data_IF_578693290986
#
_entry.id   IF_578693290986
#
_cell.length_a   1.000
_cell.length_b   1.000
_cell.length_c   1.000
_cell.angle_alpha   90.00
_cell.angle_beta   90.00
_cell.angle_gamma   90.00
#
_symmetry.space_group_name_H-M   'P 1'
#
loop_
_entity.id
_entity.type
_entity.pdbx_description
1 polymer ?
#
# COMPACT_ATOMS: atom_id res chain seq x y z
N UNK A 1 4.97 41.72 47.48
CA UNK A 1 4.39 41.85 46.06
C UNK A 1 4.13 41.34 44.87
N UNK A 2 3.33 39.88 44.49
CA UNK A 2 2.36 39.94 45.24
C UNK A 2 2.31 38.35 45.26
N UNK A 3 1.58 37.63 45.94
CA UNK A 3 1.26 36.09 46.22
C UNK A 3 -0.04 36.09 46.53
N UNK A 4 -1.13 35.66 45.48
CA UNK A 4 -2.26 35.27 46.13
C UNK A 4 -3.21 34.34 45.39
N UNK A 5 -2.72 33.31 46.36
CA UNK A 5 -3.91 31.98 46.01
C UNK A 5 -5.11 32.69 45.86
N UNK A 6 -5.85 31.37 44.94
CA UNK A 6 -7.16 31.15 44.60
C UNK A 6 -7.01 29.35 44.09
N UNK A 7 -6.61 28.58 44.94
CA UNK A 7 -7.86 27.42 45.23
C UNK A 7 -9.53 27.01 45.67
N UNK A 8 -9.95 26.41 44.50
CA UNK A 8 -10.96 25.64 44.99
C UNK A 8 -12.41 26.78 44.13
N UNK A 9 -13.45 26.12 43.10
CA UNK A 9 -13.91 24.76 43.24
C UNK A 9 -14.54 24.54 41.96
N UNK A 10 -14.54 23.58 41.06
CA UNK A 10 -15.52 22.42 40.67
C UNK A 10 -14.68 20.98 40.26
N UNK A 11 -15.32 19.84 40.94
CA UNK A 11 -15.60 18.71 40.13
C UNK A 11 -14.29 17.91 39.23
N UNK A 12 -13.86 17.09 39.98
CA UNK A 12 -13.00 16.03 39.44
C UNK A 12 -14.21 14.69 38.97
N UNK A 13 -14.06 15.20 37.13
CA UNK A 13 -14.45 14.44 36.30
C UNK A 13 -14.10 14.51 34.79
N UNK A 14 -13.69 13.79 34.23
CA UNK A 14 -13.69 13.96 32.50
C UNK A 14 -11.86 14.28 32.19
N UNK A 15 -11.14 13.88 32.54
CA UNK A 15 -9.67 13.23 31.78
C UNK A 15 -9.38 11.73 31.55
N UNK A 16 -10.13 11.39 30.45
CA UNK A 16 -10.24 10.12 29.93
C UNK A 16 -9.80 10.11 28.53
N UNK A 17 -8.14 10.41 28.34
CA UNK A 17 -7.50 10.43 27.16
C UNK A 17 -7.51 9.09 26.56
N UNK A 18 -8.94 8.80 25.36
CA UNK A 18 -9.39 8.02 24.22
C UNK A 18 -8.08 7.75 23.30
N UNK A 19 -6.65 7.26 23.59
CA UNK A 19 -5.97 6.41 22.49
C UNK A 19 -6.69 5.29 22.41
N UNK A 20 -7.04 5.12 20.90
CA UNK A 20 -7.66 3.42 20.37
C UNK A 20 -6.59 3.36 19.38
N UNK A 21 -6.24 2.15 19.63
CA UNK A 21 -5.35 1.23 18.69
C UNK A 21 -6.28 -0.20 18.04
N UNK A 22 -6.72 -0.01 16.93
CA UNK A 22 -7.37 -0.93 16.43
C UNK A 22 -6.66 -2.74 16.29
N UNK A 23 -6.36 -3.48 17.17
CA UNK A 23 -6.19 -5.06 16.76
C UNK A 23 -7.00 -5.39 17.86
N UNK A 24 -7.93 -6.59 16.88
CA UNK A 24 -8.32 -7.91 18.00
C UNK A 24 -9.57 -7.35 18.17
N UNK A 25 -10.93 -7.89 17.27
CA UNK A 25 -11.78 -8.66 17.48
C UNK A 25 -11.44 -9.90 18.77
N UNK A 26 -11.52 -9.53 20.62
CA UNK A 26 -12.67 -10.92 20.91
C UNK A 26 -11.89 -10.41 22.31
N UNK A 27 -12.91 -9.98 22.95
CA UNK A 27 -12.92 -9.96 24.73
C UNK A 27 -11.65 -8.29 25.44
N UNK A 28 -13.24 -7.64 25.27
CA UNK A 28 -13.02 -5.71 25.96
C UNK A 28 -13.43 -6.88 27.83
N UNK A 29 -12.34 -6.98 28.81
CA UNK A 29 -12.27 -7.40 29.93
C UNK A 29 -12.47 -5.75 30.95
N UNK A 30 -13.62 -5.13 31.20
CA UNK A 30 -14.00 -3.87 32.23
C UNK A 30 -13.25 -4.47 33.66
N UNK A 31 -12.35 -4.17 34.28
CA UNK A 31 -12.75 -4.60 35.59
C UNK A 31 -12.47 -3.48 36.37
N UNK A 32 -13.87 -3.52 36.57
CA UNK A 32 -14.44 -2.26 37.72
C UNK A 32 -16.11 -3.04 38.17
N UNK A 33 -15.48 -3.25 39.94
CA UNK A 33 -16.88 -4.02 40.47
C UNK A 33 -18.53 -3.43 40.25
N UNK A 34 -19.12 -4.19 40.09
CA UNK A 34 -20.61 -3.70 39.97
C UNK A 34 -21.79 -2.98 40.38
N UNK A 35 -22.54 -2.65 39.87
CA UNK A 35 -23.99 -2.47 40.40
C UNK A 35 -24.80 -1.55 38.66
N UNK A 36 -25.90 -1.88 38.48
CA UNK A 36 -26.72 -1.69 37.36
C UNK A 36 -26.62 -1.56 35.93
N UNK A 37 -27.51 -3.03 35.97
CA UNK A 37 -27.73 -3.16 34.23
C UNK A 37 -27.73 -2.52 33.40
N UNK A 38 -27.13 -3.92 32.60
CA UNK A 38 -26.71 -3.46 30.95
C UNK A 38 -27.86 -3.49 30.37
N UNK A 39 -28.28 -2.19 30.01
CA UNK A 39 -28.93 -2.03 29.15
C UNK A 39 -28.60 -2.17 27.48
N UNK A 40 -28.58 -3.23 27.00
CA UNK A 40 -28.11 -3.58 25.37
C UNK A 40 -28.71 -2.21 24.66
N UNK A 41 -27.85 -1.54 23.70
CA UNK A 41 -29.08 -0.73 23.08
C UNK A 41 -28.90 -0.99 21.54
N UNK A 42 -30.51 -0.89 21.44
CA UNK A 42 -30.73 -1.24 20.22
C UNK A 42 -29.92 -0.70 18.76
N UNK A 43 -30.04 -1.32 17.18
CA UNK A 43 -29.48 -1.17 16.26
C UNK A 43 -29.49 0.51 15.89
N UNK A 44 -30.87 1.08 16.34
CA UNK A 44 -31.10 2.33 15.87
C UNK A 44 -30.89 3.39 16.67
N UNK A 45 -30.34 3.18 18.02
CA UNK A 45 -29.88 4.27 18.91
C UNK A 45 -28.47 3.96 18.65
N UNK A 46 -28.01 3.05 18.34
CA UNK A 46 -26.63 2.88 17.64
C UNK A 46 -26.08 3.48 16.48
N UNK A 47 -26.83 3.60 15.64
CA UNK A 47 -26.85 4.44 14.24
C UNK A 47 -26.94 6.27 14.37
N UNK A 48 -27.96 6.19 15.60
CA UNK A 48 -27.87 7.85 15.75
C UNK A 48 -26.85 8.65 16.71
N UNK A 49 -26.20 7.55 17.94
CA UNK A 49 -25.28 7.70 18.17
C UNK A 49 -23.64 7.96 17.19
N UNK A 50 -23.94 7.36 16.44
CA UNK A 50 -22.89 7.28 15.36
C UNK A 50 -23.24 8.72 14.23
N UNK A 51 -23.87 8.63 13.90
CA UNK A 51 -24.62 10.01 13.04
C UNK A 51 -24.52 11.27 13.76
N UNK A 52 -24.39 11.08 15.00
CA UNK A 52 -24.09 12.38 16.03
C UNK A 52 -22.66 12.68 16.34
N UNK A 53 -22.07 11.83 15.89
CA UNK A 53 -20.17 11.86 16.11
C UNK A 53 -19.92 12.24 14.80
N UNK A 54 -20.11 11.21 14.11
CA UNK A 54 -20.06 12.37 12.75
C UNK A 54 -20.64 13.64 12.56
N UNK A 55 -21.59 13.93 13.02
CA UNK A 55 -21.42 15.41 12.52
C UNK A 55 -20.87 16.31 13.63
N UNK A 56 -19.90 16.36 14.84
CA UNK A 56 -19.24 16.56 15.33
C UNK A 56 -17.67 16.60 15.41
N UNK A 57 -17.20 15.36 14.61
CA UNK A 57 -16.09 15.39 13.92
C UNK A 57 -16.11 16.17 13.16
N UNK A 58 -17.44 16.69 11.73
CA UNK A 58 -17.59 17.25 10.74
C UNK A 58 -17.44 18.83 10.97
N UNK A 59 -18.27 19.20 12.24
CA UNK A 59 -17.73 20.14 13.23
C UNK A 59 -16.42 20.34 13.11
N UNK A 60 -15.72 19.34 13.97
CA UNK A 60 -14.35 20.05 14.30
C UNK A 60 -13.22 19.70 13.64
N UNK A 61 -13.70 19.08 12.22
CA UNK A 61 -12.99 19.44 10.96
C UNK A 61 -12.89 20.89 9.98
N UNK A 62 -13.91 21.54 10.39
CA UNK A 62 -14.13 23.01 9.89
C UNK A 62 -14.01 23.63 10.66
N UNK A 63 -13.47 23.67 11.56
CA UNK A 63 -13.11 24.74 13.24
C UNK A 63 -12.23 25.11 13.10
N UNK A 64 -11.16 24.74 12.36
CA UNK A 64 -9.96 25.18 11.97
C UNK A 64 -9.19 26.03 10.57
N UNK A 65 -9.54 27.27 10.65
CA UNK A 65 -9.73 28.31 9.70
C UNK A 65 -7.61 28.61 9.53
N UNK A 66 -7.07 28.50 10.30
CA UNK A 66 -5.59 28.96 10.91
C UNK A 66 -4.35 28.03 9.63
N UNK A 67 -4.86 26.90 9.27
CA UNK A 67 -4.59 25.67 7.97
C UNK A 67 -4.59 25.99 7.05
N UNK A 68 -5.86 26.31 6.70
CA UNK A 68 -6.10 26.98 5.69
C UNK A 68 -5.51 28.07 4.63
N UNK A 69 -5.05 29.08 5.42
CA UNK A 69 -4.64 30.23 4.91
C UNK A 69 -3.88 30.47 3.95
N UNK A 70 -2.77 29.14 3.79
CA UNK A 70 -1.14 29.44 3.15
C UNK A 70 -1.40 28.88 2.28
N UNK A 71 -2.05 28.28 1.95
CA UNK A 71 -2.22 27.70 -0.05
C UNK A 71 -2.77 27.62 -0.30
N UNK A 72 -3.75 29.13 -1.08
CA UNK A 72 -4.47 29.93 -2.26
C UNK A 72 -3.76 30.44 -3.17
N UNK A 73 -2.69 29.57 -3.31
CA UNK A 73 -1.88 29.67 -5.17
C UNK A 73 -2.79 29.28 -6.61
N UNK A 74 -3.76 29.34 -6.60
CA UNK A 74 -4.29 28.91 -8.35
C UNK A 74 -4.58 27.19 -7.90
N UNK A 75 -5.84 27.02 -7.59
CA UNK A 75 -6.53 25.94 -7.49
C UNK A 75 -6.68 25.44 -8.66
N UNK A 76 -6.99 24.49 -9.27
CA UNK A 76 -7.30 24.63 -10.76
C UNK A 76 -9.46 23.62 -10.06
N UNK A 77 -10.22 24.83 -11.03
CA UNK A 77 -11.62 24.78 -10.53
C UNK A 77 -12.03 23.84 -11.96
N UNK A 78 -12.77 23.38 -11.50
CA UNK A 78 -13.82 22.31 -12.37
C UNK A 78 -14.11 23.67 -13.25
N UNK A 79 -13.97 23.36 -14.65
CA UNK A 79 -14.69 24.04 -15.77
C UNK A 79 -16.47 24.09 -16.25
N UNK A 80 -16.79 24.63 -16.57
CA UNK A 80 -18.54 24.61 -17.18
C UNK A 80 -18.55 23.28 -18.05
N UNK A 81 -17.30 23.14 -18.92
CA UNK A 81 -17.53 21.94 -20.06
C UNK A 81 -17.00 20.65 -19.62
N UNK A 82 -16.80 20.84 -18.16
CA UNK A 82 -15.59 19.92 -17.52
C UNK A 82 -16.66 18.50 -17.34
N UNK A 83 -16.47 17.39 -17.62
CA UNK A 83 -17.15 16.28 -17.11
C UNK A 83 -16.11 14.53 -16.57
N UNK A 84 -16.49 13.69 -16.31
CA UNK A 84 -16.02 12.91 -15.64
C UNK A 84 -14.38 12.35 -16.11
N UNK A 85 -14.52 12.74 -17.27
CA UNK A 85 -13.88 12.31 -19.05
C UNK A 85 -12.82 12.93 -18.88
N UNK A 86 -12.99 14.21 -19.10
CA UNK A 86 -12.06 15.39 -18.85
C UNK A 86 -11.44 15.28 -17.71
N UNK A 87 -12.29 15.33 -16.98
CA UNK A 87 -11.40 15.71 -15.02
C UNK A 87 -10.34 14.41 -15.03
N UNK A 88 -11.06 12.82 -15.40
CA UNK A 88 -10.03 11.81 -15.29
C UNK A 88 -8.77 12.06 -16.26
N UNK A 89 -8.81 12.55 -17.45
CA UNK A 89 -7.70 13.02 -18.03
C UNK A 89 -6.73 14.10 -17.34
N UNK A 90 -7.19 15.32 -17.12
CA UNK A 90 -6.80 16.16 -16.15
C UNK A 90 -5.59 15.33 -14.89
N UNK A 91 -6.74 14.21 -14.32
CA UNK A 91 -5.97 14.09 -13.55
C UNK A 91 -4.55 13.00 -13.35
N UNK A 92 -5.04 12.41 -14.76
CA UNK A 92 -3.63 11.04 -15.26
C UNK A 92 -2.73 12.40 -16.03
N UNK A 93 -2.96 13.60 -16.52
CA UNK A 93 -2.10 14.36 -17.18
C UNK A 93 -1.01 14.97 -16.13
N UNK A 94 -1.66 15.23 -15.04
CA UNK A 94 -0.89 15.68 -13.83
C UNK A 94 0.16 14.74 -13.09
N UNK A 95 -0.87 13.66 -12.61
CA UNK A 95 0.23 12.20 -12.47
C UNK A 95 1.50 12.04 -13.40
N UNK A 96 1.35 12.31 -14.91
CA UNK A 96 2.19 11.83 -15.71
C UNK A 96 3.38 12.53 -15.63
N UNK A 97 2.43 14.51 -15.27
CA UNK A 97 3.91 15.39 -15.40
C UNK A 97 4.33 15.53 -14.04
N UNK A 98 4.60 15.17 -13.30
CA UNK A 98 4.54 14.59 -11.61
C UNK A 98 6.08 14.23 -11.38
N UNK A 99 6.53 15.40 -11.23
CA UNK A 99 8.49 14.93 -10.29
C UNK A 99 8.08 14.48 -9.08
N UNK A 100 9.26 13.80 -8.39
CA UNK A 100 9.38 13.81 -6.85
C UNK A 100 9.10 14.97 -6.44
N UNK A 101 9.53 16.35 -6.73
CA UNK A 101 9.71 17.63 -5.67
C UNK A 101 8.04 17.85 -5.76
N UNK A 102 7.27 17.75 -6.96
CA UNK A 102 5.53 18.41 -7.03
C UNK A 102 5.12 16.99 -6.31
N UNK A 103 5.24 15.66 -6.90
CA UNK A 103 4.14 14.91 -6.26
C UNK A 103 3.19 14.72 -5.29
N UNK A 104 4.03 15.69 -4.16
CA UNK A 104 2.87 15.75 -3.22
C UNK A 104 1.47 16.83 -3.34
N UNK A 105 2.59 18.23 -4.13
CA UNK A 105 1.41 19.25 -4.86
C UNK A 105 0.24 18.35 -5.85
N UNK A 106 0.91 17.59 -6.36
CA UNK A 106 0.52 17.02 -7.53
C UNK A 106 -1.08 15.83 -6.78
N UNK A 107 -0.81 15.14 -6.09
CA UNK A 107 -1.72 14.44 -5.27
C UNK A 107 -2.71 15.39 -4.75
N UNK A 108 -2.19 16.49 -3.65
CA UNK A 108 -3.19 17.27 -3.10
C UNK A 108 -4.61 17.70 -3.77
N UNK A 109 -3.77 18.02 -5.66
CA UNK A 109 -4.46 18.85 -6.37
C UNK A 109 -5.18 17.81 -6.88
N UNK A 110 -5.02 16.30 -7.10
CA UNK A 110 -6.23 15.44 -8.00
C UNK A 110 -6.78 15.26 -6.42
N UNK A 111 -6.25 15.40 -5.51
CA UNK A 111 -7.33 15.21 -4.68
C UNK A 111 -8.63 16.33 -4.31
N UNK A 112 -8.09 17.45 -4.50
CA UNK A 112 -8.90 18.42 -4.88
C UNK A 112 -10.39 18.17 -6.17
N UNK A 113 -9.80 18.22 -6.80
CA UNK A 113 -10.64 17.71 -8.11
C UNK A 113 -11.86 16.70 -7.97
N UNK A 114 -11.07 15.72 -7.08
CA UNK A 114 -12.30 14.70 -6.73
C UNK A 114 -12.97 14.87 -5.80
N UNK A 115 -12.87 15.97 -4.36
CA UNK A 115 -13.72 16.52 -3.57
C UNK A 115 -14.62 16.69 -4.50
N UNK A 116 -14.19 18.18 -5.20
CA UNK A 116 -14.98 18.83 -6.28
C UNK A 116 -15.95 18.15 -6.73
N UNK A 117 -15.62 16.86 -7.96
CA UNK A 117 -16.65 16.25 -8.22
C UNK A 117 -17.70 15.89 -7.49
N UNK A 118 -17.28 15.26 -6.08
CA UNK A 118 -18.12 14.56 -5.02
C UNK A 118 -19.54 15.93 -4.42
N UNK A 119 -18.46 16.78 -4.46
CA UNK A 119 -19.78 18.00 -3.83
C UNK A 119 -20.34 18.53 -4.68
N UNK A 120 -20.24 18.91 -6.12
CA UNK A 120 -20.70 19.26 -7.08
C UNK A 120 -21.95 18.46 -7.22
N UNK A 121 -21.57 17.42 -7.53
CA UNK A 121 -22.73 15.69 -8.35
C UNK A 121 -23.49 15.71 -7.18
N UNK A 122 -23.00 15.51 -5.28
CA UNK A 122 -23.95 15.62 -4.34
C UNK A 122 -24.22 16.93 -3.96
N UNK A 123 -24.82 17.87 -4.73
CA UNK A 123 -25.01 18.56 -4.53
C UNK A 123 -26.73 19.09 -5.65
N UNK A 124 -26.40 18.49 -6.39
CA UNK A 124 -27.85 18.31 -7.57
C UNK A 124 -27.42 17.22 -8.30
N UNK A 125 -27.70 15.38 -8.10
CA UNK A 125 -27.31 14.45 -8.44
C UNK A 125 -28.10 14.22 -10.53
N UNK A 126 -29.27 15.20 -10.29
CA UNK A 126 -29.60 14.87 -11.33
C UNK A 126 -29.35 15.98 -13.06
N UNK A 127 -28.63 17.16 -12.31
CA UNK A 127 -28.14 17.90 -13.43
C UNK A 127 -27.26 18.04 -13.59
N UNK A 128 -26.06 17.41 -12.70
CA UNK A 128 -24.56 17.72 -12.25
C UNK A 128 -24.01 16.11 -12.48
N UNK A 129 -25.09 15.44 -13.38
CA UNK A 129 -24.64 13.56 -13.92
C UNK A 129 -23.33 13.54 -13.97
N UNK A 130 -23.00 14.78 -15.07
CA UNK A 130 -21.81 14.78 -15.88
C UNK A 130 -20.61 14.50 -15.10
N UNK A 131 -20.66 15.06 -14.11
CA UNK A 131 -19.18 14.74 -12.75
C UNK A 131 -19.57 13.88 -11.93
N UNK A 132 -20.05 12.71 -11.96
CA UNK A 132 -20.09 11.67 -11.08
C UNK A 132 -18.81 11.20 -11.72
N UNK A 133 -18.29 11.03 -10.04
CA UNK A 133 -16.86 10.06 -9.60
C UNK A 133 -16.99 8.91 -10.07
N UNK A 134 -16.57 8.32 -10.93
CA UNK A 134 -16.39 6.75 -10.97
C UNK A 134 -15.04 5.79 -10.54
N UNK A 135 -15.24 4.76 -10.84
CA UNK A 135 -14.10 3.87 -10.20
C UNK A 135 -12.41 4.34 -10.99
N UNK A 136 -12.05 4.96 -11.73
CA UNK A 136 -11.28 5.39 -12.53
C UNK A 136 -10.86 6.93 -12.00
N UNK A 137 -11.87 7.89 -11.69
CA UNK A 137 -11.44 8.78 -10.92
C UNK A 137 -10.49 8.30 -9.60
N UNK A 138 -11.46 7.44 -8.59
CA UNK A 138 -10.87 7.19 -7.30
C UNK A 138 -9.54 6.41 -7.08
N UNK A 139 -9.32 5.37 -8.06
CA UNK A 139 -7.91 4.65 -8.79
C UNK A 139 -6.80 5.72 -8.92
N UNK A 140 -7.50 6.35 -10.09
CA UNK A 140 -6.39 7.77 -10.61
C UNK A 140 -5.96 8.82 -9.16
N UNK A 141 -6.66 9.14 -8.35
CA UNK A 141 -5.96 9.28 -7.72
C UNK A 141 -5.93 9.45 -6.42
N UNK A 142 -6.00 7.41 -5.97
CA UNK A 142 -5.08 6.59 -5.71
C UNK A 142 -3.68 6.81 -6.22
N UNK A 143 -3.44 6.40 -7.09
CA UNK A 143 -2.23 6.29 -7.51
C UNK A 143 -1.72 7.62 -7.69
N UNK A 144 -2.09 8.51 -7.85
CA UNK A 144 -1.23 9.74 -7.68
C UNK A 144 -0.73 10.10 -6.17
N UNK A 145 -1.42 9.50 -4.73
CA UNK A 145 -0.86 9.09 -3.54
C UNK A 145 0.26 8.35 -3.46
N UNK A 146 0.28 7.46 -4.46
CA UNK A 146 1.22 6.19 -4.05
C UNK A 146 2.38 6.53 -5.40
N UNK A 147 2.27 7.50 -6.15
CA UNK A 147 3.64 7.84 -6.74
C UNK A 147 4.54 8.92 -5.63
N UNK A 148 3.77 9.31 -4.12
CA UNK A 148 4.12 10.36 -3.52
C UNK A 148 5.85 9.60 -3.08
N UNK A 149 6.83 10.42 -3.24
CA UNK A 149 8.02 9.94 -2.42
C UNK A 149 8.43 10.50 -1.33
N UNK A 150 7.84 9.58 0.08
CA UNK A 150 8.25 10.31 1.33
C UNK A 150 7.60 11.07 2.12
N UNK A 151 5.99 11.32 2.34
CA UNK A 151 5.52 11.09 3.34
C UNK A 151 4.79 10.07 4.21
N UNK A 152 4.78 9.83 5.35
CA UNK A 152 4.01 9.03 5.98
C UNK A 152 2.44 9.24 6.10
N UNK A 153 1.99 10.32 5.27
CA UNK A 153 0.44 10.36 5.36
C UNK A 153 0.06 9.85 3.87
N UNK A 154 1.03 9.83 3.05
CA UNK A 154 0.47 9.71 1.26
C UNK A 154 -0.62 8.27 1.41
N UNK A 155 0.45 7.04 1.87
CA UNK A 155 -0.27 5.65 2.68
C UNK A 155 -1.68 6.04 2.99
N UNK A 156 -1.75 6.42 4.09
CA UNK A 156 -3.07 6.74 4.91
C UNK A 156 -4.08 7.65 3.90
N UNK A 157 -3.74 8.32 3.17
CA UNK A 157 -5.03 8.70 1.83
C UNK A 157 -4.83 8.17 1.28
N UNK A 158 -4.27 7.47 0.70
CA UNK A 158 -4.46 5.97 -0.36
C UNK A 158 -5.50 4.66 -0.24
N UNK A 159 -4.98 4.57 1.23
CA UNK A 159 -5.82 3.70 2.10
C UNK A 159 -7.32 4.29 2.19
N UNK A 160 -7.27 5.38 2.75
CA UNK A 160 -8.88 5.86 3.64
C UNK A 160 -9.53 5.92 2.02
N UNK A 161 -9.20 6.50 0.98
CA UNK A 161 -10.06 6.39 -0.35
C UNK A 161 -10.35 5.30 -0.54
N UNK A 162 -9.52 3.94 -0.49
CA UNK A 162 -9.72 2.54 -0.50
C UNK A 162 -10.64 1.78 0.61
N UNK A 163 -11.09 2.31 1.69
CA UNK A 163 -11.58 2.15 2.36
C UNK A 163 -13.27 3.05 2.43
N UNK A 164 -13.26 4.13 1.88
CA UNK A 164 -14.04 5.00 1.13
C UNK A 164 -14.69 4.21 0.01
N UNK A 165 -14.26 3.41 -0.59
CA UNK A 165 -14.84 2.53 -1.96
C UNK A 165 -15.03 1.48 -1.56
N UNK A 166 -14.50 0.36 -0.77
CA UNK A 166 -15.02 -0.79 -0.08
C UNK A 166 -16.17 -0.67 0.91
N UNK A 167 -16.93 1.04 1.60
CA UNK A 167 -17.88 1.01 2.16
C UNK A 167 -18.73 1.43 1.29
N UNK A 168 -18.69 1.81 0.54
CA UNK A 168 -19.75 2.12 -0.85
C UNK A 168 -20.39 0.92 -1.69
N UNK A 169 -19.12 0.28 -1.63
CA UNK A 169 -19.84 -1.67 -2.03
C UNK A 169 -20.60 -2.16 -1.35
N UNK A 170 -20.28 -2.15 0.33
CA UNK A 170 -20.42 -2.79 1.04
C UNK A 170 -22.54 -2.44 1.90
N UNK A 171 -22.10 -0.90 1.58
CA UNK A 171 -23.82 -0.48 1.68
C UNK A 171 -24.27 -0.46 0.73
N UNK A 172 -24.05 -0.46 -0.16
CA UNK A 172 -25.00 -0.23 -1.32
C UNK A 172 -25.57 1.13 -1.99
N UNK A 173 -24.34 1.76 -1.91
CA UNK A 173 -24.86 3.16 -1.61
C UNK A 173 -25.43 3.93 -3.17
N UNK A 174 -26.87 4.72 -2.60
CA UNK A 174 -27.36 5.00 -3.69
C UNK A 174 -27.10 5.83 -4.78
N UNK A 175 -25.91 6.87 -4.76
CA UNK A 175 -25.34 7.68 -5.43
C UNK A 175 -23.66 7.05 -6.07
N UNK A 176 -22.95 5.77 -5.08
CA UNK A 176 -22.02 5.27 -5.23
C UNK A 176 -21.58 3.81 -5.78
N UNK A 177 -22.97 3.65 -5.73
CA UNK A 177 -22.84 2.01 -6.56
C UNK A 177 -22.18 0.76 -7.11
N UNK A 178 -21.47 1.68 -8.15
CA UNK A 178 -20.41 1.63 -9.20
C UNK A 178 -19.58 2.10 -8.58
N UNK A 179 -19.36 2.45 -8.01
CA UNK A 179 -17.58 2.98 -7.25
C UNK A 179 -17.49 1.65 -6.38
N UNK A 180 -16.35 0.79 -7.11
CA UNK A 180 -16.28 -0.56 -6.43
C UNK A 180 -14.41 -0.79 -6.74
N UNK A 181 -13.72 -1.04 -5.31
CA UNK A 181 -12.64 -1.00 -5.43
C UNK A 181 -11.89 -2.29 -6.78
N UNK A 182 -11.18 -2.75 -6.97
CA UNK A 182 -10.22 -3.65 -7.87
C UNK A 182 -9.10 -3.61 -7.80
N UNK A 183 -8.25 -5.21 -8.71
CA UNK A 183 -7.07 -5.38 -8.41
C UNK A 183 -6.03 -4.28 -8.52
N UNK A 184 -6.39 -3.04 -9.49
CA UNK A 184 -5.79 -2.29 -9.82
C UNK A 184 -5.72 -1.04 -8.49
N UNK A 185 -6.70 -0.56 -7.80
CA UNK A 185 -7.09 0.23 -6.30
C UNK A 185 -6.31 -0.57 -5.42
N UNK A 186 -6.50 -1.91 -5.45
CA UNK A 186 -5.65 -2.47 -4.08
C UNK A 186 -3.82 -2.28 -4.56
N UNK A 187 -3.42 -2.50 -5.90
CA UNK A 187 -1.93 -2.57 -6.31
C UNK A 187 -1.60 -1.20 -6.38
N UNK A 188 -2.21 -0.39 -6.69
CA UNK A 188 -1.79 1.32 -6.10
C UNK A 188 -1.81 1.89 -4.83
N UNK A 189 -2.68 1.05 -3.13
CA UNK A 189 -2.52 1.25 -2.04
C UNK A 189 -1.50 0.92 -1.73
N UNK A 190 -1.01 -0.48 -2.12
CA UNK A 190 0.21 -1.68 -1.90
C UNK A 190 1.78 -0.53 -2.25
N UNK A 191 1.49 -0.15 -3.67
CA UNK A 191 2.93 0.61 -3.86
C UNK A 191 3.13 1.53 -2.93
N UNK A 192 1.74 2.28 -2.55
CA UNK A 192 1.59 3.45 -1.40
C UNK A 192 2.57 3.13 -0.35
N UNK A 193 2.41 1.53 0.13
CA UNK A 193 2.52 1.43 0.95
C UNK A 193 4.47 0.84 1.07
N UNK A 194 4.88 0.02 -0.07
CA UNK A 194 6.03 0.36 -0.61
C UNK A 194 6.74 1.63 -0.68
N UNK A 195 6.27 2.16 -0.66
CA UNK A 195 7.11 4.13 -0.58
C UNK A 195 7.19 4.55 0.50
N UNK A 196 6.60 3.82 1.48
CA UNK A 196 6.01 4.47 3.07
C UNK A 196 7.26 4.10 3.91
N UNK A 197 7.72 5.56 4.83
CA UNK A 197 8.95 5.44 5.31
C UNK A 197 8.48 4.63 6.71
N UNK A 198 7.16 4.55 6.97
CA UNK A 198 6.67 4.01 8.40
C UNK A 198 7.09 2.37 8.61
N UNK A 199 7.48 1.90 9.48
CA UNK A 199 7.94 0.84 10.59
C UNK A 199 6.56 -0.13 9.98
N UNK A 200 5.46 0.08 10.36
CA UNK A 200 4.09 -1.23 10.48
C UNK A 200 4.60 -1.31 8.75
N UNK A 201 4.48 -0.39 7.48
CA UNK A 201 3.74 -0.45 6.26
C UNK A 201 4.00 -1.89 5.73
N UNK A 202 4.93 -2.88 6.05
CA UNK A 202 5.04 -3.85 5.77
C UNK A 202 3.99 -4.95 6.04
N UNK A 203 3.70 -4.41 7.30
CA UNK A 203 2.57 -5.69 7.53
C UNK A 203 1.17 -4.83 7.30
N UNK A 204 0.70 -4.05 7.28
CA UNK A 204 -0.01 -3.36 6.56
C UNK A 204 -0.47 -4.15 5.14
N UNK A 205 0.68 -3.64 4.70
CA UNK A 205 0.63 -4.26 3.14
C UNK A 205 -0.09 -5.85 3.08
N UNK A 206 0.98 -6.59 3.82
CA UNK A 206 0.71 -7.96 4.10
C UNK A 206 -0.72 -8.21 3.85
N UNK A 207 -1.00 -7.60 5.27
CA UNK A 207 -2.80 -8.01 5.62
C UNK A 207 -3.62 -6.95 4.24
N UNK A 208 -3.24 -6.42 3.53
CA UNK A 208 -4.01 -6.01 2.60
C UNK A 208 -4.20 -6.93 1.68
N UNK A 209 -2.85 -6.84 0.94
CA UNK A 209 -2.83 -8.70 0.33
C UNK A 209 -3.63 -9.94 0.78
N UNK A 210 -3.50 -10.20 1.64
CA UNK A 210 -4.37 -11.65 2.37
C UNK A 210 -5.96 -11.14 2.42
N UNK A 211 -6.41 -10.06 2.36
CA UNK A 211 -7.62 -9.41 2.31
C UNK A 211 -8.15 -9.70 0.71
N UNK A 212 -6.92 -8.71 -0.39
CA UNK A 212 -7.29 -9.26 -1.64
C UNK A 212 -8.00 -10.87 -1.97
N UNK A 213 -6.77 -11.63 -1.54
CA UNK A 213 -6.66 -12.84 -1.87
C UNK A 213 -8.40 -13.31 -1.23
N UNK A 214 -8.42 -13.39 0.14
CA UNK A 214 -9.65 -13.78 0.46
C UNK A 214 -10.72 -13.42 -0.28
N UNK A 215 -10.65 -12.20 -0.63
CA UNK A 215 -11.87 -11.56 -1.32
C UNK A 215 -12.18 -12.50 -3.09
N UNK A 216 -11.20 -12.62 -3.37
CA UNK A 216 -11.13 -13.47 -4.78
C UNK A 216 -11.42 -14.77 -4.35
N UNK A 217 -10.85 -15.42 -3.30
CA UNK A 217 -11.37 -16.99 -2.87
C UNK A 217 -12.63 -16.64 -2.52
N UNK A 218 -13.46 -15.96 -2.42
CA UNK A 218 -14.38 -16.18 -1.43
C UNK A 218 -15.87 -15.74 -2.60
N UNK A 219 -15.32 -14.74 -3.06
CA UNK A 219 -16.16 -14.38 -4.36
C UNK A 219 -15.82 -14.95 -5.60
N UNK A 220 -14.92 -15.31 -5.81
CA UNK A 220 -14.70 -15.90 -7.35
C UNK A 220 -14.53 -14.63 -8.70
N UNK A 221 -14.85 -13.34 -7.97
CA UNK A 221 -14.58 -12.47 -9.07
C UNK A 221 -13.13 -11.69 -9.73
N UNK A 222 -13.40 -11.88 -10.66
CA UNK A 222 -12.36 -11.71 -11.42
C UNK A 222 -11.86 -10.28 -11.35
N UNK A 223 -11.71 -9.28 -10.75
CA UNK A 223 -12.06 -7.69 -10.56
C UNK A 223 -11.04 -7.63 -9.20
N UNK A 224 -10.86 -9.17 -8.31
CA UNK A 224 -10.24 -8.93 -6.86
C UNK A 224 -9.08 -10.23 -7.16
N UNK A 225 -8.67 -10.48 -8.49
CA UNK A 225 -7.61 -11.20 -8.49
C UNK A 225 -6.13 -10.56 -8.03
N UNK A 226 -5.54 -11.47 -7.58
CA UNK A 226 -4.66 -10.34 -7.33
C UNK A 226 -3.56 -11.40 -8.62
N UNK A 227 -2.55 -10.18 -9.19
CA UNK A 227 -1.85 -10.18 -10.15
C UNK A 227 -0.14 -9.90 -9.59
N UNK A 228 1.11 -9.97 -10.93
CA UNK A 228 2.46 -10.07 -9.68
C UNK A 228 2.71 -8.22 -9.82
N UNK A 229 2.09 -7.76 -10.10
CA UNK A 229 2.31 -5.79 -8.89
C UNK A 229 2.01 -5.85 -7.59
N UNK A 230 0.75 -6.90 -7.36
CA UNK A 230 0.90 -6.89 -6.08
C UNK A 230 1.58 -7.33 -5.18
N UNK A 231 1.95 -8.36 -5.47
CA UNK A 231 2.71 -9.24 -4.86
C UNK A 231 4.49 -8.42 -5.19
N UNK A 232 5.16 -8.41 -6.07
CA UNK A 232 5.70 -7.22 -6.78
C UNK A 232 6.09 -5.98 -5.50
N UNK A 233 5.04 -5.20 -5.18
CA UNK A 233 4.90 -3.86 -4.64
C UNK A 233 4.94 -4.57 -2.73
N UNK A 234 4.69 -5.79 -2.62
CA UNK A 234 4.83 -6.09 -1.09
C UNK A 234 6.64 -6.86 -0.75
N UNK A 235 6.92 -7.51 -2.14
CA UNK A 235 8.09 -7.99 -1.51
C UNK A 235 9.08 -6.66 -1.43
N UNK A 236 8.72 -5.29 -2.72
CA UNK A 236 9.42 -4.11 -2.72
C UNK A 236 9.42 -3.77 -1.47
N UNK A 237 8.05 -3.10 -0.94
CA UNK A 237 8.03 -2.80 0.74
C UNK A 237 9.24 -3.78 1.92
N UNK A 238 8.49 -5.04 1.86
CA UNK A 238 9.71 -5.89 2.91
C UNK A 238 11.08 -5.82 2.87
N UNK A 239 11.97 -5.78 1.17
CA UNK A 239 12.90 -5.10 0.99
C UNK A 239 13.65 -4.08 0.64
N UNK A 240 13.15 -2.74 1.27
CA UNK A 240 13.18 -1.72 1.48
C UNK A 240 13.31 -1.50 3.22
N UNK A 241 12.74 -2.80 3.97
CA UNK A 241 13.24 -2.25 5.27
C UNK A 241 14.17 -3.34 5.87
N UNK A 242 14.82 -4.31 4.86
CA UNK A 242 15.70 -5.34 5.05
C UNK A 242 17.34 -4.36 5.94
N UNK A 243 17.55 -2.86 5.61
CA UNK A 243 18.35 -2.51 6.12
C UNK A 243 17.87 -1.90 6.97
N UNK A 244 16.82 -1.79 7.80
CA UNK A 244 16.69 -1.65 9.25
C UNK A 244 17.03 -2.34 10.26
N UNK A 245 18.33 -2.66 10.72
CA UNK A 245 18.90 -3.43 12.29
C UNK A 245 17.75 -2.77 13.20
N UNK A 246 16.90 -4.13 14.18
CA UNK A 246 17.65 -5.78 14.14
C UNK A 246 16.73 -6.13 13.30
N UNK A 247 15.43 -6.01 12.33
CA UNK A 247 13.96 -6.53 11.79
C UNK A 247 14.85 -6.78 10.19
N UNK A 248 16.23 -6.07 10.13
CA UNK A 248 16.06 -6.66 8.67
C UNK A 248 16.18 -7.77 8.12
N UNK A 249 16.88 -9.15 8.86
CA UNK A 249 16.86 -10.52 8.75
C UNK A 249 15.62 -11.49 8.62
N UNK A 250 14.75 -10.66 9.05
CA UNK A 250 12.84 -11.10 9.15
C UNK A 250 12.62 -10.64 8.31
N UNK A 251 12.48 -9.25 7.59
CA UNK A 251 12.00 -8.27 6.39
C UNK A 251 12.41 -9.18 5.27
N UNK A 252 14.33 -9.59 5.32
CA UNK A 252 14.22 -9.90 3.76
C UNK A 252 14.39 -11.55 3.58
N UNK A 253 13.76 -12.35 5.13
CA UNK A 253 12.96 -14.01 4.88
C UNK A 253 11.70 -13.57 4.21
N UNK A 254 11.02 -13.14 4.86
CA UNK A 254 9.69 -12.49 4.57
C UNK A 254 9.32 -12.36 3.17
N UNK A 255 10.32 -11.45 2.75
CA UNK A 255 10.22 -11.31 1.09
C UNK A 255 10.47 -12.27 0.03
N UNK A 256 11.53 -13.43 0.88
CA UNK A 256 11.83 -14.81 0.58
C UNK A 256 10.72 -15.42 0.10
N UNK A 257 9.85 -15.60 1.64
CA UNK A 257 8.96 -16.51 1.31
C UNK A 257 7.74 -16.57 0.63
N UNK A 258 7.49 -14.59 0.24
CA UNK A 258 6.75 -14.46 -0.53
C UNK A 258 6.96 -14.56 -1.82
N UNK A 259 8.03 -14.54 -2.31
CA UNK A 259 8.53 -15.12 -3.61
C UNK A 259 8.28 -16.43 -3.66
N UNK A 260 8.41 -17.37 -2.97
CA UNK A 260 8.23 -18.86 -2.96
C UNK A 260 6.48 -19.58 -2.82
N UNK A 261 6.14 -18.59 -2.18
CA UNK A 261 4.63 -18.48 -2.32
C UNK A 261 3.90 -18.25 -4.00
N UNK A 262 5.02 -17.48 -4.17
CA UNK A 262 4.39 -16.63 -5.83
C UNK A 262 4.57 -18.19 -6.92
N UNK A 263 6.12 -18.55 -6.54
CA UNK A 263 6.69 -19.83 -7.45
C UNK A 263 5.75 -20.50 -7.38
N UNK A 264 5.07 -21.11 -6.25
CA UNK A 264 4.40 -22.51 -5.94
C UNK A 264 2.98 -21.89 -6.52
N UNK A 265 2.77 -21.03 -6.62
CA UNK A 265 0.89 -20.67 -6.96
C UNK A 265 0.27 -20.90 -5.83
N UNK A 266 -0.01 -21.28 -4.76
CA UNK A 266 -0.12 -22.08 -3.89
C UNK A 266 -1.52 -20.99 -2.97
N UNK A 267 -1.37 -19.39 -3.65
CA UNK A 267 -2.69 -18.19 -3.03
C UNK A 267 -3.62 -18.33 -3.91
N UNK A 268 -4.18 -19.18 -5.31
CA UNK A 268 -5.13 -19.18 -5.95
C UNK A 268 -5.74 -20.08 -6.19
N UNK A 269 -5.59 -21.33 -5.75
CA UNK A 269 -5.73 -22.66 -5.80
C UNK A 269 -7.50 -23.22 -5.41
N UNK A 270 -8.42 -22.80 -6.33
CA UNK A 270 -9.47 -23.29 -6.00
C UNK A 270 -9.61 -24.57 -6.78
N UNK A 271 -9.66 -25.42 -5.63
CA UNK A 271 -9.86 -26.99 -6.32
C UNK A 271 -9.28 -27.27 -7.32
N UNK A 272 -8.74 -28.60 -6.82
CA UNK A 272 -8.45 -29.61 -7.54
C UNK A 272 -9.28 -30.53 -8.87
N UNK A 273 -9.65 -29.34 -9.88
CA UNK A 273 -10.09 -30.48 -10.65
C UNK A 273 -10.41 -29.05 -11.87
N UNK A 274 -9.44 -29.27 -12.69
CA UNK A 274 -10.03 -28.69 -14.06
C UNK A 274 -9.50 -27.02 -14.24
N UNK A 275 -8.84 -26.67 -13.81
CA UNK A 275 -8.29 -25.32 -13.68
C UNK A 275 -6.80 -25.41 -14.68
N UNK A 276 -7.04 -25.31 -16.02
CA UNK A 276 -6.27 -25.67 -16.66
C UNK A 276 -4.90 -24.72 -16.60
N UNK A 277 -3.96 -25.13 -16.79
CA UNK A 277 -2.23 -24.47 -16.47
C UNK A 277 -2.43 -23.22 -17.66
N UNK A 278 -3.25 -23.05 -18.34
CA UNK A 278 -3.72 -21.24 -18.99
C UNK A 278 -4.09 -20.42 -17.82
N UNK A 279 -4.91 -20.72 -16.87
CA UNK A 279 -5.19 -19.58 -16.15
C UNK A 279 -4.39 -18.93 -15.10
N UNK A 280 -3.72 -19.74 -14.88
CA UNK A 280 -2.48 -19.24 -13.48
C UNK A 280 -0.87 -18.79 -14.31
N UNK A 281 -1.06 -18.61 -15.65
CA UNK A 281 -0.18 -18.03 -16.82
C UNK A 281 0.26 -16.30 -16.58
N UNK A 282 -0.51 -16.40 -15.34
CA UNK A 282 -0.30 -14.30 -14.94
C UNK A 282 0.42 -14.45 -13.97
N UNK A 283 0.88 -15.55 -13.23
CA UNK A 283 1.54 -15.12 -11.15
C UNK A 283 2.85 -16.14 -11.73
N UNK A 284 3.72 -15.13 -12.67
CA UNK A 284 5.01 -15.97 -12.60
C UNK A 284 5.58 -14.59 -12.02
N UNK A 285 7.12 -15.22 -10.87
CA UNK A 285 7.89 -13.92 -10.87
C UNK A 285 8.31 -13.49 -11.81
N UNK A 286 8.63 -12.41 -11.92
CA UNK A 286 9.92 -11.73 -12.66
C UNK A 286 10.92 -11.20 -12.50
N UNK A 287 11.84 -10.75 -13.27
CA UNK A 287 12.90 -10.01 -13.07
C UNK A 287 12.92 -9.38 -11.89
N UNK A 288 12.00 -8.26 -11.57
CA UNK A 288 11.79 -7.36 -10.54
C UNK A 288 11.47 -8.02 -9.47
N UNK A 289 10.93 -9.65 -9.33
CA UNK A 289 10.37 -10.59 -8.41
C UNK A 289 11.68 -10.59 -8.00
N UNK A 290 12.27 -11.41 -8.50
CA UNK A 290 14.28 -12.08 -8.26
C UNK A 290 15.05 -10.85 -7.87
N UNK A 291 15.08 -10.19 -8.58
CA UNK A 291 16.20 -8.91 -8.24
C UNK A 291 15.64 -8.30 -6.67
N UNK A 292 14.56 -8.22 -6.45
CA UNK A 292 14.17 -7.51 -5.13
C UNK A 292 14.35 -8.72 -3.92
N UNK A 293 13.88 -9.53 -4.11
CA UNK A 293 14.86 -10.42 -2.86
C UNK A 293 15.92 -10.62 -2.90
N UNK A 294 16.78 -10.69 -4.22
CA UNK A 294 18.24 -10.85 -4.60
C UNK A 294 18.97 -9.99 -3.25
N UNK A 295 18.23 -8.78 -3.67
CA UNK A 295 19.13 -7.05 -3.12
C UNK A 295 18.56 -6.91 -1.40
N UNK A 296 17.61 -7.26 -0.93
CA UNK A 296 16.61 -7.68 0.48
C UNK A 296 17.40 -8.74 0.96
N UNK A 297 17.85 -9.82 1.00
CA UNK A 297 19.02 -10.60 1.12
C UNK A 297 20.40 -10.35 1.07
N UNK A 298 21.09 -9.28 0.40
CA UNK A 298 22.36 -8.81 -0.07
C UNK A 298 22.22 -7.63 0.95
N UNK A 299 21.44 -6.96 1.59
CA UNK A 299 21.41 -5.87 2.22
C UNK A 299 21.86 -6.83 4.05
N UNK A 300 21.54 -7.68 4.21
CA UNK A 300 21.51 -8.49 5.66
C UNK A 300 23.12 -8.94 5.74
N UNK A 301 23.90 -8.52 6.66
CA UNK A 301 24.67 -9.02 7.05
C UNK A 301 25.22 -10.78 7.48
N UNK A 302 24.86 -11.56 6.63
CA UNK A 302 24.20 -13.11 6.67
C UNK A 302 24.84 -13.90 5.97
N UNK A 303 26.08 -14.85 6.17
CA UNK A 303 26.50 -15.95 5.16
C UNK A 303 25.31 -16.63 4.12
N UNK A 304 24.46 -17.43 5.42
CA UNK A 304 22.86 -17.97 5.00
C UNK A 304 21.96 -17.22 3.99
N UNK A 305 22.13 -15.90 3.88
CA UNK A 305 21.26 -15.17 3.12
C UNK A 305 21.81 -15.26 1.72
N UNK A 306 23.13 -14.48 1.81
CA UNK A 306 23.95 -14.59 0.75
C UNK A 306 23.94 -15.71 0.01
N UNK A 307 24.08 -17.23 0.72
CA UNK A 307 23.68 -18.39 -0.09
C UNK A 307 22.37 -18.52 -0.71
N UNK A 308 21.59 -17.69 0.25
CA UNK A 308 20.09 -17.83 -0.64
C UNK A 308 19.86 -16.52 -1.90
N UNK A 309 20.54 -16.08 -1.45
CA UNK A 309 21.02 -15.20 -2.60
C UNK A 309 21.02 -15.64 -4.27
N UNK A 310 22.40 -16.49 -3.61
CA UNK A 310 22.86 -17.67 -4.84
C UNK A 310 22.51 -18.06 -5.58
N UNK A 311 21.68 -18.81 -4.70
CA UNK A 311 20.83 -19.98 -5.23
C UNK A 311 19.33 -19.36 -5.56
N UNK A 312 19.44 -18.20 -5.97
CA UNK A 312 18.01 -17.24 -6.29
C UNK A 312 18.48 -17.16 -7.70
N UNK A 313 19.63 -16.53 -7.70
CA UNK A 313 20.16 -15.87 -8.53
C UNK A 313 20.43 -17.16 -10.00
N UNK A 314 21.00 -18.41 -9.51
CA UNK A 314 21.60 -19.47 -10.11
C UNK A 314 19.61 -20.20 -11.02
N UNK A 315 18.80 -20.08 -10.19
CA UNK A 315 17.45 -20.34 -10.42
C UNK A 315 17.22 -19.42 -11.50
N UNK A 316 17.04 -18.24 -11.26
CA UNK A 316 16.83 -17.12 -12.58
C UNK A 316 17.51 -17.21 -13.80
N UNK A 317 18.73 -17.67 -13.52
CA UNK A 317 19.55 -18.01 -15.10
C UNK A 317 19.56 -19.25 -15.76
N UNK A 318 18.95 -20.22 -14.98
CA UNK A 318 18.14 -21.35 -15.72
C UNK A 318 16.97 -20.94 -16.00
N UNK A 319 16.15 -20.44 -15.64
CA UNK A 319 14.63 -19.87 -15.86
C UNK A 319 15.08 -19.14 -16.99
N UNK A 320 15.64 -18.25 -17.19
CA UNK A 320 16.29 -17.51 -18.46
C UNK A 320 16.73 -18.00 -19.45
N UNK A 321 17.51 -18.95 -19.23
CA UNK A 321 17.65 -20.30 -20.34
C UNK A 321 16.79 -20.92 -20.97
N UNK A 322 16.03 -21.28 -20.18
CA UNK A 322 15.00 -22.75 -20.49
C UNK A 322 13.98 -21.25 -21.67
N UNK A 323 14.07 -20.10 -21.59
CA UNK A 323 12.84 -19.52 -22.00
C UNK A 323 11.50 -19.78 -22.03
N UNK A 324 11.19 -20.33 -20.81
CA UNK A 324 10.00 -20.69 -20.52
C UNK A 324 9.40 -19.53 -20.22
N UNK A 325 10.33 -18.13 -19.76
CA UNK A 325 9.04 -17.37 -19.20
C UNK A 325 9.83 -15.59 -19.79
N UNK A 326 9.77 -15.18 -20.46
CA UNK A 326 10.15 -14.10 -20.98
C UNK A 326 10.53 -12.96 -20.48
N UNK A 327 9.88 -12.72 -18.92
CA UNK A 327 9.94 -11.76 -18.23
C UNK A 327 11.28 -12.19 -17.45
N UNK A 328 11.80 -13.37 -17.63
CA UNK A 328 13.04 -13.47 -16.65
C UNK A 328 14.07 -13.51 -17.29
N UNK A 329 14.80 -12.18 -17.11
CA UNK A 329 16.22 -11.54 -17.66
C UNK A 329 17.19 -11.32 -16.61
N UNK A 330 17.77 -12.62 -16.29
CA UNK A 330 19.05 -11.36 -15.71
C UNK A 330 19.74 -10.29 -15.27
N UNK A 331 19.86 -9.51 -14.85
CA UNK A 331 20.06 -8.17 -15.00
C UNK A 331 21.58 -7.84 -13.94
N UNK A 332 22.20 -6.67 -14.50
CA UNK A 332 23.11 -6.37 -13.65
C UNK A 332 22.58 -6.49 -12.02
N UNK A 333 21.57 -5.34 -11.97
CA UNK A 333 21.34 -5.29 -10.34
C UNK A 333 21.37 -7.07 -9.79
N UNK A 334 21.07 -8.08 -10.28
CA UNK A 334 20.66 -9.24 -9.36
C UNK A 334 22.77 -9.75 -9.16
N UNK A 335 23.42 -9.42 -9.48
CA UNK A 335 24.71 -9.69 -9.90
C UNK A 335 25.49 -8.72 -8.43
N UNK A 336 24.82 -7.51 -8.77
CA UNK A 336 25.73 -5.85 -7.83
C UNK A 336 25.07 -6.73 -6.65
N UNK A 337 23.40 -6.88 -6.66
CA UNK A 337 23.05 -7.04 -4.98
C UNK A 337 23.76 -8.64 -4.46
N UNK A 338 24.11 -9.77 -5.31
CA UNK A 338 24.52 -11.08 -4.65
C UNK A 338 26.07 -10.23 -4.52
N UNK A 339 26.82 -9.68 -5.17
CA UNK A 339 28.52 -8.98 -4.69
C UNK A 339 28.14 -8.27 -3.66
N UNK A 340 27.29 -8.05 -3.47
CA UNK A 340 27.06 -6.59 -1.71
C UNK A 340 26.70 -8.20 -0.81
N UNK A 341 25.93 -9.07 -1.27
CA UNK A 341 25.51 -9.52 0.11
C UNK A 341 26.63 -10.32 0.42
N UNK A 342 27.88 -11.36 -0.81
CA UNK A 342 29.12 -11.40 0.04
C UNK A 342 29.81 -10.66 0.39
N UNK A 343 29.93 -9.66 0.34
CA UNK A 343 30.61 -8.72 0.55
C UNK A 343 30.33 -8.24 2.58
N UNK A 344 28.77 -8.16 2.42
CA UNK A 344 28.59 -8.14 3.91
C UNK A 344 28.31 -9.35 4.85
N UNK A 345 28.64 -10.52 4.49
CA UNK A 345 28.41 -11.94 4.75
C UNK A 345 30.39 -11.63 5.50
N UNK A 346 31.18 -10.93 5.03
CA UNK A 346 32.15 -10.88 5.80
C UNK A 346 33.08 -12.47 6.13
N UNK A 347 32.84 -13.11 4.69
CA UNK A 347 33.55 -14.82 4.83
C UNK A 347 34.90 -14.28 4.45
N UNK A 348 35.23 -13.30 4.37
CA UNK A 348 37.19 -13.07 4.31
C UNK A 348 37.55 -13.82 2.81
N UNK A 349 38.52 -14.43 2.54
CA UNK A 349 39.07 -14.62 1.52
C UNK A 349 37.70 -15.82 0.33
N UNK A 350 37.33 -16.50 1.10
CA UNK A 350 36.28 -17.66 0.45
C UNK A 350 35.24 -16.70 -0.19
N UNK A 351 34.66 -15.58 0.45
CA UNK A 351 33.70 -14.62 -0.26
C UNK A 351 34.60 -14.11 -1.34
N UNK A 352 35.60 -13.25 -1.16
CA UNK A 352 36.60 -12.90 -2.40
C UNK A 352 36.63 -13.86 -3.68
N UNK A 353 37.15 -15.30 -3.65
CA UNK A 353 37.03 -15.81 -4.87
C UNK A 353 35.65 -15.81 -5.17
N UNK A 354 34.27 -16.16 -4.43
CA UNK A 354 33.15 -16.30 -4.78
C UNK A 354 32.34 -15.05 -5.97
N UNK A 355 33.30 -13.80 -5.35
CA UNK A 355 32.88 -12.70 -6.05
C UNK A 355 33.82 -12.67 -7.71
N UNK A 356 35.02 -12.91 -7.74
CA UNK A 356 35.70 -13.25 -8.64
C UNK A 356 34.84 -13.70 -9.77
N UNK A 357 34.59 -15.01 -9.80
CA UNK A 357 34.15 -16.32 -10.15
C UNK A 357 32.87 -15.72 -10.78
N UNK A 358 31.78 -15.05 -10.17
CA UNK A 358 30.25 -13.95 -10.01
C UNK A 358 30.53 -13.47 -11.10
N UNK A 359 32.08 -12.57 -11.08
CA UNK A 359 32.06 -11.16 -12.19
C UNK A 359 32.65 -12.16 -13.29
N UNK A 360 32.97 -13.12 -13.58
CA UNK A 360 33.42 -14.01 -15.09
C UNK A 360 31.99 -14.18 -15.61
N UNK A 361 31.42 -15.08 -14.60
CA UNK A 361 30.16 -15.58 -15.13
C UNK A 361 29.24 -14.19 -15.27
N UNK A 362 29.63 -13.05 -15.47
CA UNK A 362 28.53 -12.02 -15.31
C UNK A 362 28.84 -11.50 -16.94
N UNK A 363 30.17 -11.81 -17.06
CA UNK A 363 30.54 -11.04 -18.72
C UNK A 363 30.07 -12.39 -19.33
N UNK A 364 30.22 -13.90 -19.12
CA UNK A 364 29.97 -15.19 -19.56
C UNK A 364 28.72 -14.71 -20.27
N UNK A 365 27.73 -14.39 -19.44
CA UNK A 365 25.94 -14.45 -19.40
C UNK A 365 25.53 -12.95 -20.28
N UNK A 366 26.54 -11.94 -20.78
CA UNK A 366 26.35 -11.47 -21.88
C UNK A 366 25.88 -9.70 -20.90
N UNK A 367 25.98 -9.46 -19.42
CA UNK A 367 25.80 -8.77 -18.73
C UNK A 367 26.97 -8.33 -18.39
N UNK A 368 27.30 -6.54 -18.60
CA UNK A 368 28.59 -6.00 -18.27
C UNK A 368 28.66 -4.97 -16.83
N UNK A 369 29.60 -5.08 -15.90
CA UNK A 369 29.39 -4.45 -15.07
C UNK A 369 29.17 -3.18 -15.34
N UNK A 370 28.53 -1.93 -14.32
CA UNK A 370 28.56 -0.63 -14.37
C UNK A 370 30.00 -0.52 -13.21
N UNK A 371 30.78 0.09 -14.42
CA UNK A 371 31.77 0.73 -13.72
C UNK A 371 31.81 2.35 -13.59
N UNK A 372 31.58 2.56 -12.48
CA UNK A 372 31.16 3.94 -11.70
C UNK A 372 32.36 4.52 -11.00
#
# INVERSE_FOLDING_TARGET
SDYVNASSTFSSQQRASFLFHPSNNNKCWITSSPTTTTTTLSKSKRRKLYERQQQQCFKLYNTNPKQQKHQTKKSLSIEATDNTFTLNHKINSLIKKSTPQNSIQTATTASNILNQMEQQYNEAPTTKHHLKPDTITYTSVISAWAKVSSPSTAKQHAHDLLDKMKHYEETQHPLYSHVQPNVITYSSVLNAYAKSTSPKAPQQAEALMIELEQLYLTTGDKRYRPNIRCYNAIIDNWSRKSNTSPSGKYASNRAYDILQKLQLGHGLSFNSTSITTATNRFLYPDTFSYTSVINALGKTASGANAHKAHLLLKQMQYLSKQKTNEHIKVNVFAYTALLSAYAHANMGEKGALICEDLLVKMGEGGVTPNVY
#
